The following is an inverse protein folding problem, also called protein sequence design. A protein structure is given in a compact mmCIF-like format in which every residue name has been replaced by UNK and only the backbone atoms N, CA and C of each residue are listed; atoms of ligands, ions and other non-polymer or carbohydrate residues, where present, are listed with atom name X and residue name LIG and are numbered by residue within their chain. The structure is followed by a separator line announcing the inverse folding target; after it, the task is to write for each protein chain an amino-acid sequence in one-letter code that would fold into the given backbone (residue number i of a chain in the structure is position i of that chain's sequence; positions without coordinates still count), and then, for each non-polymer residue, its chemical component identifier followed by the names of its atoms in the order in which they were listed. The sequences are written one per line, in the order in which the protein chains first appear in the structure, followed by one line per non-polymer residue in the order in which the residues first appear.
data_IF_639465663439
#
_entry.id   IF_639465663439
#
_cell.length_a   1.000
_cell.length_b   1.000
_cell.length_c   1.000
_cell.angle_alpha   90.00
_cell.angle_beta   90.00
_cell.angle_gamma   90.00
#
_symmetry.space_group_name_H-M   'P 1'
#
loop_
_entity.id
_entity.type
_entity.pdbx_description
1 polymer ?
#
# COMPACT_ATOMS: atom_id res chain seq x y z
N UNK A 1 -29.95 -25.30 8.27
CA UNK A 1 -28.94 -24.24 7.61
C UNK A 1 -29.81 -24.28 6.15
N UNK A 2 -29.39 -23.21 5.82
CA UNK A 2 -29.64 -22.56 4.43
C UNK A 2 -28.69 -21.98 3.95
N UNK A 3 -28.35 -22.39 2.54
CA UNK A 3 -27.34 -22.17 1.42
C UNK A 3 -27.86 -21.58 0.37
N UNK A 4 -27.56 -20.11 0.24
CA UNK A 4 -27.83 -18.87 -0.85
C UNK A 4 -25.97 -19.28 -1.48
N UNK A 5 -26.50 -19.78 -3.14
CA UNK A 5 -25.20 -19.79 -3.88
C UNK A 5 -25.56 -19.48 -5.29
N UNK A 6 -24.50 -19.43 -6.07
CA UNK A 6 -24.85 -19.20 -7.51
C UNK A 6 -24.63 -17.60 -7.79
N UNK A 7 -24.85 -16.64 -6.33
CA UNK A 7 -24.28 -15.42 -6.61
C UNK A 7 -23.52 -14.72 -7.45
N UNK A 8 -23.37 -14.64 -8.83
CA UNK A 8 -22.44 -14.39 -9.54
C UNK A 8 -22.16 -12.58 -10.11
N UNK A 9 -21.14 -11.80 -10.06
CA UNK A 9 -20.92 -10.46 -10.12
C UNK A 9 -20.17 -10.18 -11.30
N UNK A 10 -20.54 -9.28 -12.04
CA UNK A 10 -19.08 -8.97 -12.76
C UNK A 10 -19.32 -7.52 -13.11
N UNK A 11 -18.45 -6.69 -12.53
CA UNK A 11 -18.50 -5.31 -13.13
C UNK A 11 -18.44 -4.78 -13.99
N UNK A 12 -17.46 -5.57 -14.67
CA UNK A 12 -17.42 -4.53 -16.38
C UNK A 12 -16.79 -6.20 -17.24
N UNK A 13 -16.91 -5.73 -18.29
CA UNK A 13 -16.12 -6.79 -19.56
C UNK A 13 -15.16 -6.61 -19.54
N UNK A 14 -13.92 -7.45 -19.62
CA UNK A 14 -12.66 -7.41 -19.63
C UNK A 14 -11.90 -6.45 -18.57
N UNK A 15 -12.30 -6.80 -17.67
CA UNK A 15 -11.98 -5.63 -16.23
C UNK A 15 -11.74 -6.49 -15.07
N UNK A 16 -10.29 -6.58 -14.35
CA UNK A 16 -10.49 -7.60 -13.35
C UNK A 16 -10.80 -5.94 -12.15
N UNK A 17 -10.92 -6.51 -11.10
CA UNK A 17 -11.37 -6.22 -9.76
C UNK A 17 -10.59 -6.36 -8.40
N UNK A 18 -10.04 -5.54 -7.32
CA UNK A 18 -9.68 -6.25 -6.40
C UNK A 18 -11.37 -6.03 -4.87
N UNK A 19 -11.80 -7.59 -5.54
CA UNK A 19 -12.93 -7.26 -4.15
C UNK A 19 -12.41 -7.00 -2.75
N UNK A 20 -13.10 -6.15 -2.19
CA UNK A 20 -12.41 -5.81 -0.50
C UNK A 20 -13.08 -5.87 0.39
N UNK A 21 -15.16 -6.08 0.43
CA UNK A 21 -15.41 -6.98 1.56
C UNK A 21 -16.78 -6.97 1.04
N UNK A 22 -17.63 -7.51 1.78
CA UNK A 22 -19.01 -7.77 1.74
C UNK A 22 -19.69 -7.14 3.36
N UNK A 23 -20.38 -5.99 2.77
CA UNK A 23 -20.87 -5.02 4.15
C UNK A 23 -22.46 -5.91 3.97
N UNK A 24 -23.38 -5.77 5.07
CA UNK A 24 -24.31 -6.42 4.86
C UNK A 24 -25.34 -6.16 6.08
N UNK A 25 -26.65 -6.27 5.86
CA UNK A 25 -27.69 -5.67 7.35
C UNK A 25 -28.79 -7.07 7.23
N UNK A 26 -29.11 -6.83 8.90
CA UNK A 26 -30.28 -7.87 8.87
C UNK A 26 -31.11 -7.06 9.58
N UNK A 27 -32.51 -7.21 9.82
CA UNK A 27 -34.12 -6.82 10.83
C UNK A 27 -33.90 -7.14 12.32
N UNK A 28 -33.35 -8.44 12.34
CA UNK A 28 -32.86 -9.52 13.36
C UNK A 28 -31.98 -10.44 13.37
N UNK A 29 -31.01 -10.60 13.91
CA UNK A 29 -30.07 -11.83 14.18
C UNK A 29 -30.59 -12.48 15.76
N UNK A 30 -31.65 -13.29 15.76
CA UNK A 30 -32.19 -14.10 16.87
C UNK A 30 -30.64 -14.67 17.41
N UNK A 31 -30.97 -14.89 18.86
CA UNK A 31 -30.09 -15.81 19.35
C UNK A 31 -29.50 -17.82 18.70
N UNK A 32 -28.82 -18.24 18.91
CA UNK A 32 -28.60 -20.03 18.12
C UNK A 32 -28.50 -19.51 16.59
N UNK A 33 -28.47 -18.11 16.09
CA UNK A 33 -28.24 -18.41 14.75
C UNK A 33 -27.28 -17.57 14.18
N UNK A 34 -26.89 -17.82 12.71
CA UNK A 34 -25.45 -16.81 12.25
C UNK A 34 -25.33 -16.63 10.89
N UNK A 35 -24.68 -15.74 10.47
CA UNK A 35 -24.74 -15.19 8.79
C UNK A 35 -23.25 -15.19 8.75
N UNK A 36 -22.59 -15.87 7.61
CA UNK A 36 -21.07 -16.09 6.93
C UNK A 36 -21.54 -15.93 5.77
N UNK A 37 -20.54 -15.38 4.81
CA UNK A 37 -20.13 -15.59 3.41
C UNK A 37 -18.95 -16.10 3.09
N UNK A 38 -18.64 -16.65 1.97
CA UNK A 38 -17.78 -17.39 1.29
C UNK A 38 -17.82 -16.33 -0.24
N UNK A 39 -16.39 -16.07 -0.69
CA UNK A 39 -16.10 -15.79 -1.91
C UNK A 39 -15.34 -17.04 -3.03
N UNK A 40 -15.68 -16.91 -3.99
CA UNK A 40 -14.47 -17.30 -5.68
C UNK A 40 -14.52 -16.24 -6.42
N UNK A 41 -13.50 -16.52 -6.76
CA UNK A 41 -13.12 -15.50 -8.02
C UNK A 41 -13.13 -16.33 -9.10
N UNK A 42 -13.08 -15.70 -10.54
CA UNK A 42 -12.82 -16.15 -11.72
C UNK A 42 -12.45 -15.16 -13.21
N UNK A 43 -11.67 -15.37 -14.28
CA UNK A 43 -11.39 -15.01 -14.69
C UNK A 43 -12.29 -14.80 -15.97
N UNK A 44 -13.14 -15.74 -16.13
CA UNK A 44 -13.62 -16.27 -17.72
C UNK A 44 -15.48 -16.54 -16.83
N UNK A 45 -15.77 -16.80 -15.91
CA UNK A 45 -17.04 -16.55 -15.66
C UNK A 45 -17.28 -18.17 -15.41
N UNK A 46 -16.67 -18.83 -15.71
CA UNK A 46 -16.77 -20.76 -16.06
C UNK A 46 -15.57 -21.08 -15.23
N UNK A 47 -14.74 -21.29 -14.61
CA UNK A 47 -13.16 -21.94 -14.33
C UNK A 47 -13.36 -20.89 -13.17
N UNK A 48 -13.39 -21.58 -11.74
CA UNK A 48 -13.74 -20.29 -10.76
C UNK A 48 -12.40 -21.11 -9.22
N UNK A 49 -11.85 -20.00 -9.00
CA UNK A 49 -11.50 -20.65 -7.42
C UNK A 49 -11.72 -21.66 -6.41
N UNK A 50 -11.08 -22.23 -5.76
CA UNK A 50 -11.21 -22.47 -4.85
C UNK A 50 -12.73 -21.58 -3.65
N UNK A 51 -13.41 -22.01 -2.96
CA UNK A 51 -14.01 -21.24 -2.03
C UNK A 51 -13.32 -20.56 -0.79
N UNK A 52 -13.49 -19.66 -0.70
CA UNK A 52 -12.34 -19.03 0.60
C UNK A 52 -13.37 -18.11 1.60
N UNK A 53 -13.64 -18.63 2.74
CA UNK A 53 -14.37 -17.95 3.51
C UNK A 53 -13.70 -15.98 3.95
N UNK A 54 -14.99 -15.53 3.77
CA UNK A 54 -15.09 -14.18 4.02
C UNK A 54 -14.35 -13.84 5.57
N UNK A 55 -15.64 -14.25 6.31
CA UNK A 55 -14.74 -14.80 7.91
C UNK A 55 -15.11 -15.61 8.19
N UNK A 56 -15.16 -15.27 9.84
CA UNK A 56 -15.83 -16.28 11.19
C UNK A 56 -17.53 -15.78 11.01
N UNK A 57 -17.93 -16.78 11.14
CA UNK A 57 -19.50 -16.43 11.22
C UNK A 57 -20.37 -15.51 12.55
N UNK A 58 -21.03 -14.85 12.09
CA UNK A 58 -21.25 -13.60 12.40
C UNK A 58 -22.58 -14.58 13.51
N UNK A 59 -22.90 -14.03 14.96
CA UNK A 59 -23.67 -14.98 15.59
C UNK A 59 -24.12 -13.40 16.36
N UNK A 60 -23.90 -12.34 16.06
CA UNK A 60 -24.59 -11.15 16.77
C UNK A 60 -24.80 -9.85 16.25
N UNK A 61 -25.37 -8.97 16.92
CA UNK A 61 -25.49 -7.56 15.62
C UNK A 61 -26.38 -8.24 14.54
N UNK A 62 -27.29 -6.34 13.96
CA UNK A 62 -27.82 -6.52 12.95
C UNK A 62 -27.34 -5.64 11.76
N UNK A 63 -25.80 -5.66 11.68
CA UNK A 63 -25.44 -5.19 10.56
C UNK A 63 -23.94 -6.17 10.67
N UNK A 64 -23.29 -6.09 9.68
CA UNK A 64 -21.81 -6.56 10.31
C UNK A 64 -21.09 -5.83 8.33
N UNK A 65 -19.61 -6.36 8.54
CA UNK A 65 -18.97 -6.46 7.24
C UNK A 65 -17.51 -7.41 7.54
N UNK A 66 -17.68 -8.15 6.33
CA UNK A 66 -16.75 -8.97 6.41
C UNK A 66 -15.48 -8.56 5.03
N UNK A 67 -14.77 -9.07 5.35
CA UNK A 67 -13.48 -8.86 4.29
C UNK A 67 -13.25 -9.98 3.22
N UNK A 68 -12.97 -9.67 1.74
CA UNK A 68 -12.65 -10.30 0.90
C UNK A 68 -11.74 -10.36 -0.07
N UNK A 69 -11.10 -9.44 0.97
CA UNK A 69 -9.49 -8.76 0.28
C UNK A 69 -8.33 -9.83 0.10
N UNK A 70 -8.37 -10.88 0.85
CA UNK A 70 -7.78 -12.36 0.38
C UNK A 70 -7.64 -12.66 -1.02
N UNK A 71 -9.40 -12.18 -1.71
CA UNK A 71 -9.43 -12.96 -2.62
C UNK A 71 -8.23 -12.29 -4.03
N UNK A 72 -7.70 -13.39 -5.08
CA UNK A 72 -7.53 -12.59 -6.45
C UNK A 72 -7.97 -11.42 -7.14
N UNK A 73 -7.52 -10.73 -7.70
CA UNK A 73 -8.13 -10.12 -8.40
C UNK A 73 -8.40 -10.51 -9.71
N UNK A 74 -10.09 -10.38 -10.13
CA UNK A 74 -10.82 -11.25 -11.13
C UNK A 74 -11.50 -10.17 -11.82
N UNK A 75 -12.40 -10.84 -13.13
CA UNK A 75 -13.30 -10.09 -13.81
C UNK A 75 -15.03 -10.45 -12.93
N UNK A 76 -14.84 -11.60 -12.21
CA UNK A 76 -16.20 -12.54 -11.74
C UNK A 76 -15.74 -12.70 -9.97
N UNK A 77 -16.69 -12.47 -9.41
CA UNK A 77 -16.92 -12.84 -7.90
C UNK A 77 -18.55 -13.42 -8.16
N UNK A 78 -18.18 -14.66 -7.24
CA UNK A 78 -19.26 -15.66 -6.77
C UNK A 78 -19.40 -15.76 -5.32
N UNK A 79 -20.40 -15.33 -4.51
CA UNK A 79 -20.80 -15.21 -3.37
C UNK A 79 -21.47 -16.58 -2.85
N UNK A 80 -21.24 -17.05 -1.71
CA UNK A 80 -22.01 -18.06 -1.26
C UNK A 80 -22.50 -17.59 0.40
N UNK A 81 -23.77 -17.43 0.75
CA UNK A 81 -24.27 -16.73 2.26
C UNK A 81 -24.72 -18.66 3.11
N UNK A 82 -24.34 -18.47 4.11
CA UNK A 82 -24.79 -19.37 4.96
C UNK A 82 -25.23 -18.70 5.86
N UNK A 83 -27.03 -19.29 6.22
CA UNK A 83 -27.86 -18.53 7.22
C UNK A 83 -27.85 -19.80 8.42
N UNK A 84 -27.15 -19.66 8.96
CA UNK A 84 -27.27 -21.04 10.40
C UNK A 84 -28.31 -21.07 11.43
N UNK A 85 -28.73 -21.75 11.86
CA UNK A 85 -29.32 -21.89 13.22
C UNK A 85 -29.00 -23.17 13.67
N UNK A 86 -29.18 -23.48 15.48
CA UNK A 86 -28.10 -24.29 16.00
C UNK A 86 -29.41 -25.13 16.89
N UNK A 87 -30.58 -24.29 17.01
CA UNK A 87 -32.02 -24.57 17.30
C UNK A 87 -32.81 -25.48 16.65
N UNK A 88 -32.76 -24.98 15.32
CA UNK A 88 -33.32 -25.58 14.32
C UNK A 88 -34.71 -24.64 14.59
N UNK A 89 -35.38 -23.97 15.45
CA UNK A 89 -36.49 -22.96 15.82
C UNK A 89 -36.51 -21.89 15.78
N UNK A 90 -34.81 -20.80 15.78
CA UNK A 90 -34.90 -19.83 14.89
C UNK A 90 -34.12 -19.86 14.04
N UNK A 91 -34.63 -18.58 12.58
CA UNK A 91 -33.97 -18.62 11.39
C UNK A 91 -33.01 -17.27 11.03
N UNK A 92 -32.44 -16.66 10.92
CA UNK A 92 -31.14 -15.52 10.79
C UNK A 92 -32.48 -15.15 9.22
N UNK A 93 -32.54 -13.61 9.35
CA UNK A 93 -32.78 -13.18 7.74
C UNK A 93 -31.67 -12.32 7.43
N UNK A 94 -31.21 -12.29 5.89
CA UNK A 94 -30.77 -11.24 5.82
C UNK A 94 -31.50 -10.30 5.14
N UNK A 95 -31.40 -9.07 4.93
CA UNK A 95 -32.18 -8.18 4.39
C UNK A 95 -31.60 -7.61 3.00
N UNK A 96 -30.36 -7.31 3.14
CA UNK A 96 -29.54 -6.48 1.89
C UNK A 96 -28.13 -6.72 2.35
N UNK A 97 -27.29 -6.98 1.07
CA UNK A 97 -25.63 -6.69 1.31
C UNK A 97 -24.99 -6.09 0.10
N UNK A 98 -23.49 -5.01 0.44
CA UNK A 98 -23.07 -4.32 -0.31
C UNK A 98 -21.36 -5.34 -0.68
N UNK A 99 -21.20 -5.16 -1.79
CA UNK A 99 -19.45 -5.73 -2.21
C UNK A 99 -19.39 -4.43 -2.81
N UNK A 100 -18.17 -4.13 -1.73
CA UNK A 100 -17.11 -3.15 -1.92
C UNK A 100 -16.16 -3.80 -2.95
N UNK A 101 -15.41 -2.63 -4.26
CA UNK A 101 -14.51 -3.44 -4.97
C UNK A 101 -13.57 -2.32 -5.25
N UNK A 102 -11.99 -2.32 -5.51
CA UNK A 102 -11.76 -1.40 -5.97
C UNK A 102 -10.88 -1.71 -7.63
N UNK A 103 -10.81 -0.64 -8.51
CA UNK A 103 -10.34 -0.63 -9.44
C UNK A 103 -9.02 -0.29 -9.97
N UNK A 104 -7.83 0.09 -8.89
CA UNK A 104 -6.40 0.04 -9.03
C UNK A 104 -5.92 -0.79 -8.16
N UNK A 105 -4.91 -1.75 -8.16
CA UNK A 105 -4.43 -2.20 -7.10
C UNK A 105 -3.28 -1.21 -6.00
N UNK A 106 -3.16 -1.65 -4.81
CA UNK A 106 -2.65 -0.91 -4.13
C UNK A 106 -1.14 -1.28 -4.80
N UNK A 107 -0.04 -0.37 -4.67
CA UNK A 107 1.60 -0.39 -4.62
C UNK A 107 2.06 -1.78 -3.68
N UNK A 108 2.87 -2.79 -4.43
CA UNK A 108 3.68 -3.45 -3.42
C UNK A 108 4.77 -2.55 -3.01
N UNK A 109 4.96 -2.71 -1.46
CA UNK A 109 5.82 -2.59 -0.75
C UNK A 109 7.44 -2.99 -1.46
N UNK A 110 7.41 -3.77 -1.86
CA UNK A 110 8.78 -4.55 -2.59
C UNK A 110 9.71 -3.60 -3.68
N UNK A 111 8.27 -2.99 -4.53
CA UNK A 111 8.20 -2.27 -6.05
C UNK A 111 8.79 -0.39 -5.33
N UNK A 112 8.98 -0.51 -4.37
CA UNK A 112 8.89 1.08 -3.68
C UNK A 112 10.77 1.24 -3.16
N UNK A 113 11.36 2.20 -4.28
CA UNK A 113 12.65 2.60 -3.40
C UNK A 113 12.96 4.14 -3.16
N UNK A 114 13.95 4.54 -2.07
CA UNK A 114 13.76 5.88 -1.83
C UNK A 114 15.64 6.40 -1.72
N UNK A 115 15.41 7.58 -2.99
CA UNK A 115 17.07 8.08 -3.27
C UNK A 115 17.08 9.15 -2.68
N UNK A 116 18.13 9.50 -2.22
CA UNK A 116 18.67 11.32 -2.51
C UNK A 116 18.18 11.78 -3.50
N UNK A 117 17.75 13.14 -3.66
CA UNK A 117 17.16 14.12 -4.78
C UNK A 117 17.88 13.61 -6.03
N UNK A 118 19.16 13.62 -6.15
CA UNK A 118 19.71 13.58 -7.57
C UNK A 118 19.28 12.50 -7.85
N UNK A 119 18.76 11.67 -7.61
CA UNK A 119 18.00 10.02 -7.45
C UNK A 119 19.63 9.12 -7.99
N UNK A 120 20.81 9.22 -7.56
CA UNK A 120 21.98 8.51 -7.63
C UNK A 120 22.44 7.72 -6.45
N UNK A 121 21.91 8.09 -5.28
CA UNK A 121 22.06 7.36 -3.97
C UNK A 121 21.15 6.96 -3.29
N UNK A 122 21.27 5.69 -3.32
CA UNK A 122 19.42 5.07 -3.07
C UNK A 122 19.75 5.12 -1.47
N UNK A 123 18.68 5.59 -0.60
CA UNK A 123 18.45 5.87 0.95
C UNK A 123 18.14 4.38 1.27
N UNK A 124 17.01 4.00 0.48
CA UNK A 124 16.59 2.37 1.01
C UNK A 124 15.65 1.60 0.19
N UNK A 125 15.83 0.70 -0.03
CA UNK A 125 14.60 0.07 -0.89
C UNK A 125 13.77 -1.48 0.06
N UNK A 126 12.84 -1.86 -0.67
CA UNK A 126 12.21 -3.37 -0.25
C UNK A 126 12.66 -4.64 -0.69
N UNK A 127 14.07 -4.76 -1.17
CA UNK A 127 14.63 -5.98 -1.71
C UNK A 127 15.68 -6.52 -1.09
N UNK A 128 15.54 -7.70 -0.42
CA UNK A 128 16.93 -8.45 -0.18
C UNK A 128 17.58 -7.76 1.04
N UNK A 129 18.00 -9.09 2.18
CA UNK A 129 18.85 -9.22 3.29
C UNK A 129 18.03 -8.43 4.34
N UNK A 130 16.95 -7.32 4.20
CA UNK A 130 16.55 -6.86 5.34
C UNK A 130 15.16 -7.35 5.29
N UNK A 131 14.94 -8.36 5.66
CA UNK A 131 13.78 -9.13 5.23
C UNK A 131 12.35 -8.68 6.81
N UNK A 132 12.33 -7.52 6.58
CA UNK A 132 11.12 -7.02 7.00
C UNK A 132 11.01 -6.04 6.04
N UNK A 133 9.72 -6.08 5.33
CA UNK A 133 8.31 -5.09 4.23
C UNK A 133 9.36 -3.67 4.67
N UNK A 134 9.79 -3.10 4.22
CA UNK A 134 10.40 -1.58 4.94
C UNK A 134 11.16 -1.32 5.67
N UNK A 135 12.32 -1.96 6.21
CA UNK A 135 13.06 -1.45 7.48
C UNK A 135 13.15 0.16 7.28
N UNK A 136 12.88 0.39 8.05
CA UNK A 136 12.98 2.31 8.57
C UNK A 136 14.66 2.66 8.15
N UNK A 137 14.70 3.73 8.43
CA UNK A 137 16.00 4.33 8.42
C UNK A 137 17.06 4.41 7.74
N UNK A 138 16.43 5.30 6.33
CA UNK A 138 17.12 5.93 5.98
C UNK A 138 17.18 7.11 6.55
N UNK A 139 18.52 7.47 5.36
CA UNK A 139 19.29 9.51 6.40
C UNK A 139 19.77 9.89 5.14
N UNK A 140 19.45 11.06 5.26
CA UNK A 140 20.19 12.15 4.14
C UNK A 140 20.33 13.21 4.85
N UNK A 141 21.33 14.16 4.03
CA UNK A 141 21.47 15.70 4.68
C UNK A 141 21.44 16.76 3.05
N UNK A 142 20.11 16.52 2.53
CA UNK A 142 19.18 17.23 2.03
C UNK A 142 18.08 17.62 2.45
N UNK A 143 17.42 18.46 2.02
CA UNK A 143 16.10 18.59 2.30
C UNK A 143 14.96 18.02 1.42
N UNK A 144 15.22 17.18 0.44
CA UNK A 144 14.51 16.71 -0.20
C UNK A 144 15.24 15.66 -0.69
N UNK A 145 13.78 14.32 -1.21
CA UNK A 145 13.61 12.96 -1.28
C UNK A 145 13.13 12.24 -2.70
N UNK A 146 13.65 11.73 -3.26
CA UNK A 146 12.90 11.08 -4.27
C UNK A 146 12.64 9.49 -4.07
N UNK A 147 11.33 9.29 -4.40
CA UNK A 147 10.79 8.13 -4.28
C UNK A 147 9.98 7.66 -5.35
N UNK A 148 10.71 6.05 -6.36
CA UNK A 148 10.16 5.76 -7.00
C UNK A 148 9.62 4.48 -6.81
N UNK A 149 8.37 4.58 -7.81
CA UNK A 149 7.58 2.92 -7.26
C UNK A 149 7.35 2.70 -8.96
N UNK A 150 7.47 1.56 -8.54
CA UNK A 150 7.90 0.18 -10.16
C UNK A 150 6.52 -0.91 -9.77
N UNK A 151 5.81 -1.08 -11.24
CA UNK A 151 4.91 -1.87 -10.73
C UNK A 151 3.52 -2.03 -10.81
N UNK A 152 3.28 -0.45 -11.05
CA UNK A 152 1.94 0.11 -10.57
C UNK A 152 0.68 -1.04 -11.32
N UNK A 153 -0.32 -1.33 -11.08
CA UNK A 153 -1.59 -2.16 -11.79
C UNK A 153 -2.73 -1.46 -11.28
N UNK A 154 -3.77 -1.50 -12.20
CA UNK A 154 -5.07 -1.49 -11.91
C UNK A 154 -5.03 -3.24 -12.12
N UNK A 155 -6.94 -3.16 -11.30
CA UNK A 155 -6.77 -4.83 -11.03
C UNK A 155 -7.05 -5.59 -12.55
N UNK A 156 -5.83 -6.39 -12.64
CA UNK A 156 -6.18 -7.34 -13.40
C UNK A 156 -4.99 -6.93 -14.71
N UNK A 157 -3.55 -6.80 -14.05
CA UNK A 157 -2.42 -7.62 -14.79
C UNK A 157 -1.79 -8.72 -14.37
N UNK A 158 -2.47 -9.86 -14.97
CA UNK A 158 -1.76 -10.89 -15.18
C UNK A 158 -0.94 -10.87 -16.43
N UNK A 159 0.37 -10.90 -16.57
CA UNK A 159 1.86 -11.06 -17.34
C UNK A 159 1.00 -10.61 -18.58
N UNK A 160 0.75 -10.17 -19.24
CA UNK A 160 -0.14 -10.02 -21.21
C UNK A 160 -0.89 -9.41 -21.44
N UNK A 161 -1.44 -8.59 -20.79
CA UNK A 161 -2.37 -7.22 -20.90
C UNK A 161 -2.64 -6.25 -19.89
N UNK A 162 -1.53 -5.38 -19.69
CA UNK A 162 -1.37 -4.33 -18.62
C UNK A 162 -2.12 -3.09 -19.11
N UNK A 163 -3.26 -3.01 -19.43
CA UNK A 163 -4.82 -1.79 -19.81
C UNK A 163 -5.00 -1.64 -18.67
N UNK A 164 -5.10 -0.72 -17.87
CA UNK A 164 -6.60 -0.10 -17.26
C UNK A 164 -7.38 0.28 -17.96
N UNK A 165 -8.06 -0.61 -18.49
CA UNK A 165 -8.69 -1.12 -19.64
C UNK A 165 -9.93 0.37 -20.35
N UNK A 166 -10.40 1.33 -19.57
CA UNK A 166 -11.33 2.04 -20.12
C UNK A 166 -10.72 3.46 -19.54
N UNK A 167 -10.45 4.44 -20.24
CA UNK A 167 -10.05 5.61 -19.62
C UNK A 167 -9.55 5.97 -18.64
N UNK A 168 -8.75 5.64 -18.72
CA UNK A 168 -6.82 5.94 -17.87
C UNK A 168 -5.78 5.66 -18.64
N UNK A 169 -5.17 6.90 -18.98
CA UNK A 169 -3.70 7.25 -19.96
C UNK A 169 -2.55 7.52 -18.87
N UNK A 170 -3.10 7.20 -17.88
CA UNK A 170 -1.87 7.98 -16.77
C UNK A 170 -2.34 7.38 -15.22
N UNK A 171 -1.08 5.88 -14.91
CA UNK A 171 -1.87 5.54 -13.60
C UNK A 171 -0.58 6.23 -12.90
N UNK A 172 -0.54 6.44 -11.54
CA UNK A 172 1.05 7.53 -10.94
C UNK A 172 0.70 7.46 -9.52
N UNK A 173 2.21 6.90 -9.20
CA UNK A 173 1.97 6.77 -7.18
C UNK A 173 1.92 8.46 -7.24
N UNK A 174 0.99 8.12 -5.55
CA UNK A 174 0.55 9.37 -4.65
C UNK A 174 0.89 8.83 -3.84
N UNK A 175 2.25 9.82 -2.92
CA UNK A 175 2.67 9.77 -1.42
C UNK A 175 1.73 10.86 -0.25
N UNK A 176 1.59 9.92 0.99
CA UNK A 176 1.60 10.75 1.83
C UNK A 176 2.76 11.03 2.71
N UNK A 177 3.61 12.39 3.26
CA UNK A 177 4.48 11.89 3.79
C UNK A 177 4.38 12.32 5.31
N UNK A 178 4.73 12.07 6.18
CA UNK A 178 4.50 12.61 7.92
C UNK A 178 5.55 12.90 8.28
N UNK A 179 5.58 14.01 9.27
CA UNK A 179 6.62 13.19 10.59
C UNK A 179 6.40 11.86 11.48
N UNK A 180 7.09 11.00 11.31
CA UNK A 180 6.50 9.86 12.03
C UNK A 180 5.60 9.48 12.96
N UNK A 181 5.30 10.76 14.29
CA UNK A 181 4.45 10.31 15.43
C UNK A 181 3.18 11.43 14.57
N UNK A 182 3.07 11.50 13.79
CA UNK A 182 1.99 12.29 13.57
C UNK A 182 0.96 11.52 11.96
N UNK A 183 0.15 11.06 12.80
CA UNK A 183 -1.10 9.91 12.08
C UNK A 183 -1.26 10.33 10.63
N UNK A 184 -1.55 9.75 9.65
CA UNK A 184 -1.72 9.66 8.27
C UNK A 184 -3.21 10.24 8.37
N UNK A 185 -3.49 11.34 7.76
CA UNK A 185 -4.77 11.74 7.14
C UNK A 185 -5.52 11.99 5.83
N UNK A 186 -4.50 11.26 5.15
CA UNK A 186 -5.08 11.21 3.82
C UNK A 186 -5.62 12.58 3.01
N UNK A 187 -5.18 13.56 3.35
CA UNK A 187 -5.57 15.05 3.47
C UNK A 187 -4.29 16.01 2.74
N UNK A 188 -3.01 16.18 3.83
CA UNK A 188 -2.03 17.09 3.82
C UNK A 188 -1.16 15.95 3.69
N UNK A 189 0.05 17.26 3.03
CA UNK A 189 1.42 16.45 2.30
C UNK A 189 1.29 15.40 1.81
N UNK A 190 0.60 15.37 0.77
CA UNK A 190 0.19 14.96 -0.28
C UNK A 190 1.21 14.64 -1.82
N UNK A 191 2.19 14.53 -2.38
CA UNK A 191 3.12 14.23 -3.44
C UNK A 191 2.41 13.67 -4.50
N UNK A 192 3.11 13.69 -5.64
CA UNK A 192 2.31 12.48 -6.97
C UNK A 192 3.20 13.12 -7.79
N UNK A 193 3.28 11.88 -8.57
CA UNK A 193 4.12 11.90 -9.95
C UNK A 193 3.52 13.39 -10.46
N UNK A 194 4.38 14.18 -11.09
CA UNK A 194 4.41 15.74 -11.91
C UNK A 194 3.89 15.09 -13.28
N UNK A 195 4.57 13.98 -14.03
CA UNK A 195 4.28 13.79 -15.66
C UNK A 195 3.31 13.47 -15.66
N UNK A 196 2.50 14.15 -16.19
CA UNK A 196 1.49 13.61 -16.81
C UNK A 196 1.98 13.16 -18.35
N UNK A 197 0.83 11.89 -18.82
CA UNK A 197 1.13 11.45 -20.26
C UNK A 197 2.15 10.40 -20.53
N UNK A 198 3.05 9.60 -19.53
CA UNK A 198 4.08 8.64 -19.74
C UNK A 198 3.84 7.78 -20.18
N UNK A 199 2.48 7.14 -19.66
CA UNK A 199 2.29 5.53 -19.27
C UNK A 199 1.75 4.98 -20.64
N UNK A 200 2.72 3.97 -21.25
CA UNK A 200 1.95 3.71 -22.63
C UNK A 200 2.60 2.23 -22.40
N UNK A 201 3.62 2.20 -21.17
CA UNK A 201 4.10 0.64 -20.94
C UNK A 201 3.79 -0.05 -19.96
N UNK A 202 4.11 -1.52 -20.60
CA UNK A 202 3.76 -2.68 -19.61
C UNK A 202 3.60 -2.90 -18.27
N UNK A 203 4.56 -1.85 -17.80
CA UNK A 203 5.13 -2.02 -16.37
C UNK A 203 5.48 -0.13 -16.07
N UNK A 204 4.32 0.36 -15.34
CA UNK A 204 3.98 1.73 -14.98
C UNK A 204 4.83 2.02 -13.49
N UNK A 205 5.80 3.09 -14.14
CA UNK A 205 6.69 3.07 -13.20
C UNK A 205 6.52 5.24 -12.82
N UNK A 206 6.26 5.50 -11.20
CA UNK A 206 6.23 6.71 -11.04
C UNK A 206 7.63 7.25 -10.37
N UNK A 207 7.71 8.29 -10.47
CA UNK A 207 8.69 9.28 -9.39
C UNK A 207 8.37 10.25 -8.81
N UNK A 208 8.19 10.32 -7.67
CA UNK A 208 7.44 11.13 -6.80
C UNK A 208 8.77 12.10 -5.84
N UNK A 209 9.05 13.70 -5.89
CA UNK A 209 9.79 14.44 -5.79
C UNK A 209 9.53 15.00 -4.42
N UNK A 210 10.28 14.89 -3.33
CA UNK A 210 9.27 15.81 -1.99
C UNK A 210 10.40 16.59 -1.10
N UNK A 211 9.99 17.70 -1.78
CA UNK A 211 11.03 18.93 -1.23
C UNK A 211 10.37 19.68 -0.39
N UNK A 212 11.51 20.62 0.22
CA UNK A 212 11.25 21.08 1.80
C UNK A 212 11.09 20.58 3.34
N UNK A 213 11.51 19.56 3.08
CA UNK A 213 11.85 18.88 4.08
C UNK A 213 13.06 19.19 5.18
N UNK A 214 12.73 19.19 6.87
CA UNK A 214 13.14 20.03 7.60
C UNK A 214 14.04 18.88 9.04
N UNK A 215 14.73 18.56 9.56
CA UNK A 215 15.14 18.20 10.20
C UNK A 215 14.06 18.01 11.62
N UNK A 216 13.71 17.00 11.84
CA UNK A 216 12.86 16.21 13.15
C UNK A 216 13.49 15.58 14.14
N UNK A 217 14.31 16.22 15.10
CA UNK A 217 14.48 15.73 16.24
C UNK A 217 14.68 14.27 16.54
N UNK A 218 15.49 13.48 15.72
CA UNK A 218 15.36 12.10 14.93
C UNK A 218 14.34 11.22 15.12
N UNK A 219 13.47 12.03 15.26
CA UNK A 219 12.21 11.07 14.77
C UNK A 219 11.71 10.61 13.58
N UNK A 220 12.53 11.69 12.77
CA UNK A 220 12.21 11.64 10.65
C UNK A 220 11.10 11.00 10.55
N UNK A 221 10.56 10.76 9.34
CA UNK A 221 9.52 10.74 8.27
C UNK A 221 8.72 9.23 8.13
N UNK A 222 7.84 9.32 8.23
CA UNK A 222 7.18 7.76 7.83
C UNK A 222 6.23 8.38 6.63
N UNK A 223 6.12 6.98 5.25
CA UNK A 223 5.08 7.42 4.67
C UNK A 223 4.17 5.96 3.86
N UNK A 224 2.96 6.82 3.24
CA UNK A 224 2.14 5.67 2.83
C UNK A 224 1.75 5.76 1.36
N UNK A 225 1.71 4.87 0.48
CA UNK A 225 1.93 5.22 -1.27
C UNK A 225 0.51 4.03 -1.69
N UNK A 226 -0.26 5.12 -2.30
CA UNK A 226 -1.11 4.41 -3.44
C UNK A 226 -1.46 4.85 -4.95
N UNK A 227 -2.04 4.01 -5.62
CA UNK A 227 -2.01 4.10 -7.01
C UNK A 227 -3.07 5.80 -7.34
N UNK A 228 -3.04 5.97 -8.01
CA UNK A 228 -4.21 6.94 -8.61
C UNK A 228 -3.85 7.16 -10.00
N UNK A 229 -4.91 7.82 -11.00
CA UNK A 229 -5.06 7.81 -12.45
C UNK A 229 -6.26 8.67 -12.58
N UNK A 230 -5.87 9.20 -13.81
CA UNK A 230 -7.01 10.81 -14.54
C UNK A 230 -7.88 10.58 -14.48
N UNK A 231 -8.76 9.21 -13.84
CA UNK A 231 -10.55 9.03 -14.11
C UNK A 231 -10.30 9.79 -12.43
N UNK A 232 -9.94 9.95 -11.81
CA UNK A 232 -9.45 10.40 -9.99
C UNK A 232 -10.01 8.83 -9.38
N UNK A 233 -9.76 7.91 -9.91
CA UNK A 233 -9.55 6.70 -9.28
C UNK A 233 -8.26 6.58 -8.03
N UNK A 234 -8.56 5.75 -6.89
CA UNK A 234 -7.73 5.48 -6.18
C UNK A 234 -7.41 4.89 -5.67
N UNK A 235 -5.93 3.41 -5.56
CA UNK A 235 -6.46 2.54 -4.57
C UNK A 235 -6.61 2.55 -2.95
N UNK A 236 -6.41 1.68 -2.27
CA UNK A 236 -5.93 1.49 -0.85
C UNK A 236 -4.27 2.00 -0.55
N UNK A 237 -4.21 2.32 0.51
CA UNK A 237 -2.70 2.79 0.55
C UNK A 237 -1.47 1.82 1.26
N UNK A 238 -0.59 1.61 0.65
CA UNK A 238 0.35 0.71 1.23
C UNK A 238 1.20 1.12 2.28
N UNK A 239 1.23 0.97 3.66
CA UNK A 239 2.15 1.46 4.47
C UNK A 239 3.55 1.35 4.17
N UNK A 240 4.40 2.19 3.76
CA UNK A 240 5.99 2.07 4.01
C UNK A 240 6.60 1.67 5.24
N UNK A 241 7.50 0.80 5.53
CA UNK A 241 7.97 0.38 6.59
C UNK A 241 7.43 0.00 7.66
N UNK A 242 5.82 -0.24 7.48
CA UNK A 242 5.21 -0.97 8.06
C UNK A 242 4.88 0.18 9.23
N UNK A 243 4.43 1.70 8.75
CA UNK A 243 4.55 2.55 9.56
C UNK A 243 5.86 3.27 10.74
N UNK A 244 6.83 2.48 10.75
CA UNK A 244 8.43 2.80 11.05
C UNK A 244 8.69 3.91 10.21
N UNK A 245 10.02 4.56 10.94
CA UNK A 245 10.91 6.01 10.54
C UNK A 245 11.23 5.25 9.31
N UNK A 246 10.76 6.37 7.94
CA UNK A 246 11.26 5.70 6.61
C UNK A 246 12.40 6.22 6.81
N UNK A 247 12.60 7.49 7.10
CA UNK A 247 14.06 8.32 6.90
C UNK A 247 14.12 9.27 8.10
N UNK A 248 15.48 10.09 8.18
CA UNK A 248 15.87 10.89 8.99
C UNK A 248 16.13 11.66 8.08
N UNK A 249 16.25 13.33 8.42
CA UNK A 249 16.77 14.34 7.54
C UNK A 249 17.87 15.02 8.91
N UNK A 250 19.33 15.25 8.52
CA UNK A 250 20.20 15.73 9.62
C UNK A 250 20.75 16.83 9.05
N UNK A 251 20.84 17.74 9.08
CA UNK A 251 21.46 19.02 9.10
C UNK A 251 22.51 19.78 9.33
N UNK A 252 22.78 18.91 10.41
CA UNK A 252 24.32 19.61 11.71
C UNK A 252 25.19 19.67 10.61
N UNK A 253 26.23 20.73 10.25
CA UNK A 253 27.52 20.51 9.70
C UNK A 253 28.33 19.80 11.07
N UNK A 254 29.19 18.82 10.33
CA UNK A 254 30.33 18.35 11.56
C UNK A 254 30.53 19.53 12.36
N UNK A 255 30.88 19.12 13.69
CA UNK A 255 32.05 20.09 14.56
C UNK A 255 32.74 19.51 14.53
N UNK A 256 33.89 20.18 14.19
CA UNK A 256 35.57 20.00 14.77
C UNK A 256 35.88 20.27 16.19
N UNK A 257 35.99 19.67 16.57
CA UNK A 257 36.50 20.17 18.04
C UNK A 257 37.94 19.77 18.48
N UNK A 258 38.60 19.16 17.34
CA UNK A 258 40.56 19.55 17.42
C UNK A 258 40.67 19.78 15.89
N UNK A 259 41.43 19.76 15.53
CA UNK A 259 42.71 19.93 14.45
C UNK A 259 43.71 19.43 15.03
N UNK A 260 44.92 18.65 14.89
CA UNK A 260 46.12 18.62 15.43
C UNK A 260 46.78 18.28 13.83
N UNK A 261 48.25 19.09 13.45
CA UNK A 261 49.39 18.30 12.78
C UNK A 261 50.04 17.83 13.70
N UNK A 262 50.66 16.37 13.23
CA UNK A 262 51.89 15.54 13.91
C UNK A 262 51.50 15.26 15.28
N UNK A 263 50.14 14.91 15.55
CA UNK A 263 49.70 14.92 16.75
C UNK A 263 49.91 16.26 17.89
N UNK A 264 49.79 17.33 17.45
CA UNK A 264 49.96 18.22 17.76
C UNK A 264 51.64 19.05 17.95
N UNK A 265 52.45 18.89 17.61
CA UNK A 265 53.70 18.85 17.39
C UNK A 265 54.13 20.00 17.27
N UNK A 266 54.65 21.39 18.06
CA UNK A 266 55.00 22.96 17.77
C UNK A 266 55.80 23.04 16.23
N UNK A 267 56.87 21.80 16.05
CA UNK A 267 57.59 22.27 15.47
C UNK A 267 57.67 20.10 14.20
N UNK A 268 57.56 20.18 12.90
CA UNK A 268 58.62 19.14 12.46
C UNK A 268 59.20 19.20 11.68
N UNK A 269 60.15 18.45 11.29
CA UNK A 269 61.10 18.59 9.79
C UNK A 269 61.12 17.69 8.97
N UNK A 270 59.51 16.78 9.58
CA UNK A 270 59.23 15.42 8.56
C UNK A 270 58.64 16.51 7.09
N UNK A 271 58.69 16.30 6.27
CA UNK A 271 58.04 16.72 4.98
C UNK A 271 56.32 15.89 4.70
N UNK A 272 56.43 14.59 5.62
CA UNK A 272 55.11 13.87 5.65
C UNK A 272 54.57 14.36 6.83
N UNK A 273 53.98 15.06 6.66
CA UNK A 273 52.38 15.44 8.03
C UNK A 273 51.61 14.52 7.77
N UNK A 274 50.99 14.06 9.27
CA UNK A 274 49.64 13.68 9.70
C UNK A 274 49.17 14.79 9.82
N UNK A 275 47.51 14.48 9.13
CA UNK A 275 46.34 15.47 9.75
C UNK A 275 45.51 14.55 10.11
N UNK A 276 45.24 15.14 11.84
CA UNK A 276 43.95 14.24 12.14
C UNK A 276 43.41 15.21 12.75
N UNK A 277 41.78 14.88 12.60
CA UNK A 277 40.71 15.66 12.27
C UNK A 277 39.35 14.78 13.83
N UNK A 278 39.08 15.39 14.64
CA UNK A 278 38.44 14.93 15.55
C UNK A 278 37.50 15.71 16.04
#
# INVERSE_FOLDING_TARGET
PGVVSGLKMQASIGQKYKWSSISWNSAALPANTSISFQGRTSDDGSSWSGWSTASTPQTSGTSGSQSISNLSSSQWLEVQMNLASSDGISTPTLNDFTINYDTLENPVNSNIAMYKSDGSTLLKNSSGVDATAGSGDGWTNETAVKINVTGLTCGGGASGNPACVTGSTNLRPQIELKPKDTAFDGLTNLYQDGQAGQDQDSTINGTVYITGLTTIGGNGYHFRVRSTDDQSRVSGWTNYASDATAFTIEQTPPTISSFTINSGAAYTSNQNVTLNIS
#
